data_IF_212069879895
#
_entry.id   IF_212069879895
#
_cell.length_a   1.000
_cell.length_b   1.000
_cell.length_c   1.000
_cell.angle_alpha   90.00
_cell.angle_beta   90.00
_cell.angle_gamma   90.00
#
_symmetry.space_group_name_H-M   'P 1'
#
loop_
_entity.id
_entity.type
_entity.pdbx_description
1 polymer ?
#
# COMPACT_ATOMS: atom_id res chain seq x y z
N UNK A 1 35.79 9.32 5.07
CA UNK A 1 34.46 9.80 4.25
C UNK A 1 33.97 10.69 5.63
N UNK A 2 33.51 12.20 4.85
CA UNK A 2 32.63 12.50 6.08
C UNK A 2 31.40 12.14 6.34
N UNK A 3 30.89 12.49 7.90
CA UNK A 3 29.70 11.37 8.31
C UNK A 3 28.37 11.41 7.81
N UNK A 4 28.54 13.13 7.19
CA UNK A 4 27.64 13.26 5.40
C UNK A 4 27.58 12.40 4.56
N UNK A 5 28.41 12.08 4.19
CA UNK A 5 29.06 11.23 2.76
C UNK A 5 28.15 10.18 2.97
N UNK A 6 28.54 9.33 4.24
CA UNK A 6 28.34 7.66 4.87
C UNK A 6 26.53 8.36 5.00
N UNK A 7 25.94 9.40 5.80
CA UNK A 7 24.69 9.12 5.53
C UNK A 7 23.89 9.82 4.03
N UNK A 8 24.57 10.30 3.35
CA UNK A 8 23.80 10.84 2.22
C UNK A 8 23.99 8.97 1.00
N UNK A 9 25.18 8.10 1.79
CA UNK A 9 24.60 6.63 0.55
C UNK A 9 24.02 6.06 1.55
N UNK A 10 23.32 5.85 2.68
CA UNK A 10 22.28 4.96 3.19
C UNK A 10 20.93 5.71 3.10
N UNK A 11 20.87 6.99 2.58
CA UNK A 11 19.44 7.40 2.35
C UNK A 11 19.43 7.05 0.61
N UNK A 12 20.56 7.27 -0.30
CA UNK A 12 20.38 6.81 -1.10
C UNK A 12 20.15 5.76 -1.69
N UNK A 13 20.55 4.61 -1.20
CA UNK A 13 20.05 3.11 -1.09
C UNK A 13 18.50 3.07 -0.37
N UNK A 14 18.37 3.76 0.08
CA UNK A 14 17.07 3.57 0.92
C UNK A 14 15.75 3.98 0.15
N UNK A 15 16.17 5.07 -0.81
CA UNK A 15 15.48 5.49 -1.66
C UNK A 15 15.36 5.14 -3.09
N UNK A 16 16.05 4.17 -3.26
CA UNK A 16 16.61 3.98 -4.77
C UNK A 16 15.50 2.11 -4.20
N UNK A 17 15.67 1.15 -3.01
CA UNK A 17 15.27 0.04 -2.68
C UNK A 17 13.18 0.64 -2.38
N UNK A 18 13.29 1.75 -1.70
CA UNK A 18 11.46 2.40 -1.94
C UNK A 18 10.85 2.62 -2.97
N UNK A 19 11.81 2.82 -4.11
CA UNK A 19 10.90 3.45 -4.90
C UNK A 19 10.75 2.00 -5.74
N UNK A 20 11.94 1.11 -6.04
CA UNK A 20 11.62 -0.18 -6.56
C UNK A 20 10.31 -0.77 -5.84
N UNK A 21 10.61 -1.16 -4.43
CA UNK A 21 9.68 -2.10 -4.01
C UNK A 21 7.96 -1.57 -4.27
N UNK A 22 7.94 0.37 -4.49
CA UNK A 22 6.79 0.75 -4.85
C UNK A 22 6.27 0.52 -6.48
N UNK A 23 7.01 0.85 -7.01
CA UNK A 23 7.07 0.18 -8.65
C UNK A 23 6.72 -1.29 -8.90
N UNK A 24 7.45 -1.76 -8.29
CA UNK A 24 6.98 -3.51 -8.09
C UNK A 24 5.49 -3.96 -7.50
N UNK A 25 5.56 -3.40 -6.57
CA UNK A 25 3.67 -3.77 -6.28
C UNK A 25 2.86 -2.70 -7.21
N UNK A 26 2.93 -1.80 -7.71
CA UNK A 26 1.44 -0.64 -8.32
C UNK A 26 1.77 -2.18 -9.87
N UNK A 27 3.16 -2.50 -10.24
CA UNK A 27 3.29 -3.44 -11.36
C UNK A 27 2.72 -4.34 -11.21
N UNK A 28 2.52 -5.71 -9.99
CA UNK A 28 2.14 -6.50 -9.88
C UNK A 28 0.43 -6.11 -9.84
N UNK A 29 0.47 -4.88 -9.24
CA UNK A 29 -1.41 -4.71 -9.05
C UNK A 29 -1.97 -4.09 -10.05
N UNK A 30 -1.21 -3.38 -11.15
CA UNK A 30 -1.99 -3.17 -12.58
C UNK A 30 -2.17 -4.19 -13.49
N UNK A 31 -1.17 -5.44 -13.74
CA UNK A 31 -0.68 -6.60 -14.09
C UNK A 31 -1.99 -7.39 -13.92
N UNK A 32 -2.10 -7.69 -13.01
CA UNK A 32 -3.35 -8.07 -11.90
C UNK A 32 -4.96 -7.29 -12.18
N UNK A 33 -5.07 -6.62 -12.93
CA UNK A 33 -5.76 -5.84 -13.57
C UNK A 33 -6.53 -5.10 -12.08
N UNK A 34 -5.91 -4.29 -11.91
CA UNK A 34 -5.88 -3.83 -10.42
C UNK A 34 -6.81 -1.89 -10.74
N UNK A 35 -7.08 -1.39 -10.08
CA UNK A 35 -8.62 -0.46 -10.29
C UNK A 35 -7.65 1.11 -9.92
N UNK A 36 -8.52 2.36 -9.74
CA UNK A 36 -8.09 3.42 -9.59
C UNK A 36 -8.46 3.60 -7.66
N UNK A 37 -7.89 3.74 -6.62
CA UNK A 37 -8.40 4.34 -5.31
C UNK A 37 -7.13 5.37 -4.71
N UNK A 38 -7.44 6.31 -3.92
CA UNK A 38 -6.91 7.35 -3.62
C UNK A 38 -5.94 7.88 -4.51
N UNK A 39 -4.17 8.29 -4.05
CA UNK A 39 -3.56 8.80 -4.86
C UNK A 39 -3.27 8.16 -6.44
N UNK A 40 -3.95 7.01 -6.39
CA UNK A 40 -3.87 5.87 -8.03
C UNK A 40 -4.50 5.80 -8.95
N UNK A 41 -4.25 6.43 -9.72
CA UNK A 41 -5.39 6.62 -11.57
C UNK A 41 -5.09 5.48 -12.45
N UNK A 42 -5.31 4.50 -12.40
CA UNK A 42 -5.48 3.68 -13.36
C UNK A 42 -6.44 4.23 -14.40
N UNK A 43 -6.19 4.85 -16.06
CA UNK A 43 -6.48 5.16 -17.04
C UNK A 43 -6.57 4.21 -18.17
N UNK A 44 -7.90 4.07 -18.43
CA UNK A 44 -8.12 3.55 -20.05
C UNK A 44 -9.36 3.88 -20.63
N UNK A 45 -9.35 3.59 -22.29
CA UNK A 45 -10.30 4.06 -22.54
C UNK A 45 -11.78 3.23 -22.03
N UNK A 46 -11.46 1.98 -21.45
CA UNK A 46 -12.90 1.34 -21.01
C UNK A 46 -13.23 1.53 -19.74
N UNK A 47 -12.38 2.85 -19.01
CA UNK A 47 -12.97 3.11 -17.59
C UNK A 47 -14.21 3.72 -17.42
N UNK A 48 -14.95 3.32 -16.17
CA UNK A 48 -16.13 3.45 -16.13
C UNK A 48 -16.30 4.54 -15.43
N UNK A 49 -15.12 5.62 -14.65
CA UNK A 49 -15.07 6.94 -14.61
C UNK A 49 -14.87 7.91 -15.12
N UNK A 50 -15.71 8.98 -15.42
CA UNK A 50 -14.41 10.25 -16.05
C UNK A 50 -14.52 11.32 -14.96
N UNK A 51 -13.31 11.59 -14.72
CA UNK A 51 -13.02 12.76 -13.71
C UNK A 51 -13.66 13.94 -14.23
N UNK A 52 -14.19 14.48 -13.15
CA UNK A 52 -14.94 16.31 -13.34
C UNK A 52 -13.49 17.20 -13.34
N UNK A 53 -13.92 18.33 -13.71
CA UNK A 53 -13.57 19.56 -14.53
C UNK A 53 -14.83 20.72 -14.57
N UNK A 54 -14.19 21.68 -14.13
CA UNK A 54 -15.03 23.22 -13.99
C UNK A 54 -15.27 23.18 -15.79
N UNK A 55 -14.30 22.82 -16.56
CA UNK A 55 -14.16 23.72 -17.56
C UNK A 55 -13.33 22.94 -19.06
N UNK A 56 -13.26 21.95 -18.72
CA UNK A 56 -12.66 20.90 -19.22
C UNK A 56 -13.42 19.43 -19.70
N UNK A 57 -14.00 18.91 -20.63
CA UNK A 57 -13.91 17.60 -20.89
C UNK A 57 -13.00 16.68 -20.95
N UNK A 58 -13.11 16.21 -20.29
CA UNK A 58 -12.29 14.67 -19.85
C UNK A 58 -12.51 12.99 -20.36
N UNK A 59 -13.53 12.69 -20.56
CA UNK A 59 -13.56 11.72 -21.34
C UNK A 59 -12.90 10.89 -21.90
N UNK A 60 -11.66 11.72 -21.93
CA UNK A 60 -10.05 10.64 -22.33
C UNK A 60 -9.63 10.15 -21.50
N UNK A 61 -9.74 10.69 -20.60
CA UNK A 61 -8.96 10.35 -18.35
C UNK A 61 -9.64 9.43 -17.64
N UNK A 62 -10.35 8.35 -18.63
CA UNK A 62 -11.06 7.39 -18.17
C UNK A 62 -10.55 6.59 -16.89
N UNK A 63 -10.84 6.60 -15.95
CA UNK A 63 -10.30 5.74 -15.00
C UNK A 63 -10.95 3.95 -14.12
N UNK A 64 -10.16 2.91 -14.15
CA UNK A 64 -11.02 1.76 -13.95
C UNK A 64 -11.01 1.81 -12.35
N UNK A 65 -12.38 1.88 -11.88
CA UNK A 65 -12.57 1.60 -10.50
C UNK A 65 -11.64 0.47 -9.94
N UNK A 66 -11.56 0.08 -8.54
CA UNK A 66 -10.84 -0.42 -8.07
C UNK A 66 -12.28 -1.59 -7.77
N UNK A 67 -11.74 -3.05 -8.13
CA UNK A 67 -12.63 -3.91 -7.93
C UNK A 67 -12.86 -4.26 -6.02
N UNK A 68 -14.28 -4.74 -5.72
CA UNK A 68 -14.29 -4.75 -4.29
C UNK A 68 -13.59 -5.60 -3.63
N UNK A 69 -13.11 -7.01 -4.65
CA UNK A 69 -12.23 -7.81 -3.70
C UNK A 69 -10.61 -7.07 -3.31
N UNK A 70 -10.23 -6.33 -4.03
CA UNK A 70 -8.49 -5.57 -4.22
C UNK A 70 -9.01 -4.53 -2.93
N UNK A 71 -10.40 -4.14 -2.41
CA UNK A 71 -10.10 -3.55 -1.19
C UNK A 71 -10.07 -4.13 -0.02
N UNK A 72 -10.19 -5.41 0.23
CA UNK A 72 -10.42 -6.75 0.87
C UNK A 72 -8.81 -7.01 1.56
N UNK A 73 -7.68 -6.43 0.28
CA UNK A 73 -6.22 -7.14 0.24
C UNK A 73 -5.40 -6.14 0.28
N UNK A 74 -4.23 -6.65 0.88
CA UNK A 74 -3.24 -5.38 0.31
C UNK A 74 -2.00 -6.47 -0.07
N UNK A 75 -1.03 -5.62 -0.76
CA UNK A 75 0.00 -6.88 -1.21
C UNK A 75 1.54 -5.82 0.22
N UNK A 76 1.99 -7.21 0.11
CA UNK A 76 3.17 -7.18 0.86
C UNK A 76 4.41 -7.11 0.41
N UNK A 77 5.90 -6.69 0.31
CA UNK A 77 6.43 -6.80 -0.23
C UNK A 77 7.56 -7.03 0.64
N UNK A 78 8.53 -8.33 0.32
CA UNK A 78 10.03 -8.60 1.42
C UNK A 78 11.14 -8.42 0.37
N UNK A 79 12.22 -7.94 1.18
CA UNK A 79 13.63 -7.92 -0.08
C UNK A 79 14.22 -8.78 0.13
N UNK A 80 14.46 -10.03 -0.78
CA UNK A 80 15.36 -11.37 -0.36
C UNK A 80 16.31 -10.78 -1.31
N UNK A 81 17.53 -12.04 -1.39
CA UNK A 81 18.71 -11.80 -2.15
C UNK A 81 18.15 -11.43 -3.35
N UNK A 82 17.55 -11.77 -4.38
CA UNK A 82 17.33 -12.04 -5.66
C UNK A 82 16.18 -10.77 -5.99
N UNK A 83 16.30 -9.79 -5.14
CA UNK A 83 14.56 -9.06 -5.67
C UNK A 83 13.47 -9.02 -4.36
N UNK A 84 12.30 -8.29 -5.21
CA UNK A 84 11.87 -8.22 -3.94
C UNK A 84 10.18 -9.23 -3.98
N UNK A 85 10.13 -10.26 -2.96
CA UNK A 85 8.89 -11.10 -2.92
C UNK A 85 7.89 -10.27 -2.74
N UNK A 86 6.86 -10.72 -3.66
CA UNK A 86 5.56 -10.35 -3.57
C UNK A 86 4.60 -11.15 -3.15
N UNK A 87 3.92 -10.87 -1.93
CA UNK A 87 2.60 -11.58 -1.38
C UNK A 87 1.77 -10.94 -1.12
N UNK A 88 0.28 -11.48 -1.36
CA UNK A 88 -1.04 -10.99 -1.18
C UNK A 88 -1.66 -11.09 0.41
N UNK A 89 -2.14 -10.08 0.78
CA UNK A 89 -2.92 -10.83 2.26
C UNK A 89 -3.96 -10.44 2.53
N UNK A 90 -4.72 -10.62 3.35
CA UNK A 90 -6.22 -10.29 3.71
C UNK A 90 -5.69 -9.12 4.92
N UNK A 91 -6.98 -7.63 4.48
CA UNK A 91 -6.93 -6.72 5.84
C UNK A 91 -7.42 -7.36 6.89
N UNK A 92 -6.91 -7.06 8.19
CA UNK A 92 -7.85 -7.37 9.39
C UNK A 92 -8.97 -6.63 9.22
N UNK A 93 -9.95 -6.82 9.90
CA UNK A 93 -11.00 -6.86 10.00
C UNK A 93 -11.46 -5.18 10.97
N UNK A 94 -12.05 -4.21 10.44
CA UNK A 94 -11.71 -2.94 11.86
C UNK A 94 -12.31 -3.43 13.08
N UNK A 95 -11.73 -3.46 13.73
CA UNK A 95 -12.20 -3.27 14.95
C UNK A 95 -13.28 -2.27 15.47
N UNK A 96 -14.12 -2.20 16.23
CA UNK A 96 -14.83 -1.05 16.88
C UNK A 96 -14.00 0.44 17.67
N UNK A 97 -13.24 1.20 17.01
CA UNK A 97 -12.64 1.99 17.66
C UNK A 97 -12.70 2.58 19.02
N UNK A 98 -13.98 2.51 19.04
CA UNK A 98 -14.42 3.20 20.82
C UNK A 98 -13.88 2.01 21.81
N UNK A 99 -13.71 0.70 21.54
CA UNK A 99 -13.24 -0.65 22.15
C UNK A 99 -12.12 -0.10 22.13
N UNK A 100 -10.76 0.08 21.64
CA UNK A 100 -9.65 -0.31 21.00
C UNK A 100 -9.37 0.97 22.05
N UNK A 101 -8.59 0.25 23.78
CA UNK A 101 -7.78 0.77 24.51
C UNK A 101 -6.28 0.73 24.76
N UNK A 102 -5.53 1.60 23.96
CA UNK A 102 -4.29 1.44 23.72
C UNK A 102 -3.73 0.97 25.04
N UNK A 103 -3.47 1.29 26.21
CA UNK A 103 -3.41 1.07 27.23
C UNK A 103 -3.39 -0.28 28.23
N UNK A 104 -4.41 -0.97 27.79
CA UNK A 104 -4.95 -2.80 27.84
C UNK A 104 -3.69 -3.29 26.70
N UNK A 105 -3.65 -2.92 25.51
CA UNK A 105 -2.73 -3.74 24.92
C UNK A 105 -1.42 -3.83 24.93
N UNK A 106 -0.80 -2.78 25.11
CA UNK A 106 0.26 -2.49 25.94
C UNK A 106 1.47 -3.32 26.34
N UNK A 107 1.32 -4.27 26.76
CA UNK A 107 2.08 -5.46 26.97
C UNK A 107 2.37 -6.36 25.55
N UNK A 108 0.88 -6.72 25.15
CA UNK A 108 0.60 -7.39 24.23
C UNK A 108 1.83 -6.47 22.47
N UNK A 109 1.48 -5.27 22.63
CA UNK A 109 2.62 -4.60 21.69
C UNK A 109 3.75 -4.79 22.11
N UNK A 110 4.37 -4.07 23.27
CA UNK A 110 5.48 -4.58 23.79
C UNK A 110 6.22 -5.84 23.41
N UNK A 111 5.35 -7.03 23.35
CA UNK A 111 5.92 -8.50 22.88
C UNK A 111 5.69 -8.56 21.75
N UNK A 112 5.21 -7.92 20.76
CA UNK A 112 4.95 -7.53 19.57
C UNK A 112 4.38 -8.99 19.08
N UNK A 113 2.72 -9.53 19.85
CA UNK A 113 1.87 -10.23 19.61
C UNK A 113 0.51 -9.49 19.22
N UNK A 114 0.55 -8.65 19.20
CA UNK A 114 -0.58 -7.19 17.84
C UNK A 114 -0.20 -7.99 16.79
N UNK A 115 0.69 -8.41 16.44
CA UNK A 115 1.30 -8.69 14.62
C UNK A 115 0.85 -10.16 14.82
N UNK A 116 0.24 -11.14 15.57
CA UNK A 116 0.14 -12.46 15.78
C UNK A 116 -1.45 -12.26 14.78
N UNK A 117 -1.86 -13.51 14.23
CA UNK A 117 -2.81 -13.72 13.17
C UNK A 117 -3.80 -14.02 14.40
N UNK A 118 -5.22 -13.15 13.96
CA UNK A 118 -6.13 -13.50 15.12
C UNK A 118 -6.10 -12.76 16.12
N UNK A 119 -4.81 -11.72 16.82
CA UNK A 119 -4.93 -10.95 17.59
C UNK A 119 -6.30 -9.54 17.25
N UNK A 120 -7.10 -9.15 18.66
CA UNK A 120 -7.96 -8.52 18.55
C UNK A 120 -7.71 -7.31 19.99
N UNK A 121 -8.11 -6.50 19.98
CA UNK A 121 -7.49 -5.34 20.65
C UNK A 121 -8.75 -5.29 21.72
N UNK A 122 -7.95 -5.35 22.88
CA UNK A 122 -9.34 -5.04 24.54
C UNK A 122 -9.47 -3.75 24.52
#
# INVERSE_FOLDING_TARGET
>A
ESEKEIAAYFNWRHTALCSEAVLTALNHYAENGGGSRGARAMCSPDGTVVPRARNADLEAYRFIEERPRDRETKIVLALEENGFEIRERELRGMEDPQKIHFEKNWPAWLAGRIYGEGFEHE
#
